data_IF_673404419535
#
_entry.id   IF_673404419535
#
_cell.length_a   1.000
_cell.length_b   1.000
_cell.length_c   1.000
_cell.angle_alpha   90.00
_cell.angle_beta   90.00
_cell.angle_gamma   90.00
#
_symmetry.space_group_name_H-M   'P 1'
#
loop_
_entity.id
_entity.type
_entity.pdbx_description
1 polymer ?
#
# COMPACT_ATOMS: atom_id res chain seq x y z
N UNK A 1 -52.04 -29.03 -19.19
CA UNK A 1 -50.60 -28.80 -19.89
C UNK A 1 -50.25 -30.35 -20.11
N UNK A 2 -49.32 -29.98 -21.32
CA UNK A 2 -48.47 -31.11 -21.58
C UNK A 2 -47.32 -31.67 -20.70
N UNK A 3 -46.92 -32.48 -20.16
CA UNK A 3 -45.91 -33.21 -19.23
C UNK A 3 -44.86 -32.64 -19.89
N UNK A 4 -44.46 -32.26 -21.21
CA UNK A 4 -43.31 -31.75 -21.73
C UNK A 4 -43.13 -30.34 -21.47
N UNK A 5 -44.00 -29.73 -21.24
CA UNK A 5 -44.48 -27.94 -20.86
C UNK A 5 -43.67 -28.07 -19.47
N UNK A 6 -44.58 -29.11 -18.40
CA UNK A 6 -44.23 -29.28 -17.37
C UNK A 6 -42.12 -28.98 -16.86
N UNK A 7 -41.99 -30.28 -17.58
CA UNK A 7 -40.36 -30.69 -17.77
C UNK A 7 -39.46 -29.10 -18.19
N UNK A 8 -39.80 -28.60 -18.70
CA UNK A 8 -38.97 -27.14 -19.27
C UNK A 8 -38.93 -26.31 -18.29
N UNK A 9 -40.59 -26.13 -17.97
CA UNK A 9 -40.63 -24.95 -16.68
C UNK A 9 -39.40 -25.30 -15.26
N UNK A 10 -39.82 -26.55 -15.50
CA UNK A 10 -38.61 -27.09 -14.35
C UNK A 10 -37.68 -26.84 -14.39
N UNK A 11 -37.07 -27.24 -15.75
CA UNK A 11 -35.23 -27.02 -15.99
C UNK A 11 -35.20 -25.56 -16.03
N UNK A 12 -35.99 -24.50 -16.46
CA UNK A 12 -35.74 -23.21 -16.57
C UNK A 12 -35.25 -22.55 -14.92
N UNK A 13 -36.67 -23.47 -14.32
CA UNK A 13 -36.36 -22.44 -12.74
C UNK A 13 -35.17 -22.77 -11.80
N UNK A 14 -34.58 -24.38 -12.22
CA UNK A 14 -33.58 -25.03 -11.57
C UNK A 14 -32.02 -23.93 -12.15
N UNK A 15 -32.10 -23.67 -13.93
CA UNK A 15 -31.10 -22.47 -14.01
C UNK A 15 -31.12 -21.14 -13.58
N UNK A 16 -32.52 -20.88 -13.18
CA UNK A 16 -32.37 -19.31 -12.73
C UNK A 16 -32.07 -19.59 -11.25
N UNK A 17 -32.47 -20.10 -10.19
CA UNK A 17 -31.65 -20.35 -8.88
C UNK A 17 -30.11 -20.55 -8.92
N UNK A 18 -29.54 -21.47 -10.25
CA UNK A 18 -28.17 -21.76 -10.08
C UNK A 18 -27.90 -20.37 -10.29
N UNK A 19 -28.17 -19.43 -11.60
CA UNK A 19 -27.91 -18.02 -11.92
C UNK A 19 -28.05 -17.06 -10.45
N UNK A 20 -28.47 -17.06 -9.96
CA UNK A 20 -28.93 -16.61 -8.52
C UNK A 20 -27.83 -16.81 -7.88
N UNK A 21 -27.18 -17.86 -7.22
CA UNK A 21 -26.45 -18.52 -6.30
C UNK A 21 -25.28 -18.04 -6.92
N UNK A 22 -24.74 -18.17 -8.28
CA UNK A 22 -23.65 -17.54 -8.46
C UNK A 22 -23.44 -16.50 -8.11
N UNK A 23 -24.58 -15.48 -9.01
CA UNK A 23 -24.37 -13.73 -8.68
C UNK A 23 -24.55 -13.77 -7.11
N UNK A 24 -24.93 -13.83 -6.51
CA UNK A 24 -24.77 -13.96 -4.62
C UNK A 24 -23.76 -14.37 -4.22
N UNK A 25 -22.35 -15.24 -4.88
CA UNK A 25 -21.11 -15.69 -4.34
C UNK A 25 -20.25 -14.71 -5.57
N UNK A 26 -20.92 -14.45 -6.36
CA UNK A 26 -19.40 -13.24 -7.27
C UNK A 26 -20.34 -11.67 -6.02
N UNK A 27 -20.90 -11.60 -5.70
CA UNK A 27 -21.77 -10.75 -4.89
C UNK A 27 -20.60 -10.39 -3.37
N UNK A 28 -20.71 -11.97 -3.00
CA UNK A 28 -19.88 -11.86 -1.69
C UNK A 28 -18.63 -12.03 -2.04
N UNK A 29 -18.04 -12.15 -2.66
CA UNK A 29 -16.63 -12.05 -2.93
C UNK A 29 -15.93 -10.78 -3.02
N UNK A 30 -17.01 -10.38 -3.87
CA UNK A 30 -16.88 -8.07 -4.24
C UNK A 30 -16.99 -7.98 -2.83
N UNK A 31 -17.90 -8.24 -2.12
CA UNK A 31 -18.34 -7.08 -0.84
C UNK A 31 -17.04 -7.81 0.30
N UNK A 32 -16.67 -9.20 0.19
CA UNK A 32 -15.31 -9.42 1.07
C UNK A 32 -14.56 -8.82 0.92
N UNK A 33 -14.17 -8.76 -0.62
CA UNK A 33 -13.19 -7.78 -1.23
C UNK A 33 -12.70 -6.70 -0.54
N UNK A 34 -14.26 -6.07 -0.47
CA UNK A 34 -13.75 -4.66 -0.17
C UNK A 34 -13.88 -4.25 1.34
N UNK A 35 -14.79 -5.08 2.22
CA UNK A 35 -14.69 -5.36 3.47
C UNK A 35 -13.46 -6.10 4.19
N UNK A 36 -12.38 -7.28 3.77
CA UNK A 36 -11.22 -7.52 3.90
C UNK A 36 -9.97 -6.86 3.26
N UNK A 37 -10.43 -5.73 2.97
CA UNK A 37 -9.40 -4.37 2.58
C UNK A 37 -9.83 -3.87 3.78
N UNK A 38 -9.92 -4.66 4.74
CA UNK A 38 -10.35 -3.87 5.99
C UNK A 38 -9.05 -3.01 6.84
N UNK A 39 -8.48 -2.65 5.89
CA UNK A 39 -7.18 -1.45 6.25
C UNK A 39 -8.04 -0.75 5.77
N UNK A 40 -9.23 -0.01 5.36
CA UNK A 40 -10.00 0.89 5.38
C UNK A 40 -10.86 1.43 6.67
N UNK A 41 -9.67 1.67 7.58
CA UNK A 41 -10.16 2.48 8.75
C UNK A 41 -10.14 3.92 8.11
N UNK A 42 -11.54 4.57 7.44
CA UNK A 42 -11.40 5.79 6.89
C UNK A 42 -10.91 6.98 7.41
N UNK A 43 -9.88 7.42 7.02
CA UNK A 43 -8.76 8.64 7.27
C UNK A 43 -10.58 9.50 8.40
N UNK A 44 -10.41 10.17 9.54
CA UNK A 44 -11.17 11.00 9.66
C UNK A 44 -10.63 11.94 10.70
N UNK A 45 -11.57 13.43 10.73
CA UNK A 45 -11.21 14.66 10.73
C UNK A 45 -11.93 14.85 11.50
N UNK A 46 -10.95 15.59 12.86
CA UNK A 46 -11.90 15.77 14.23
C UNK A 46 -11.05 17.40 14.02
N UNK A 47 -12.28 18.21 14.27
CA UNK A 47 -12.04 19.73 14.44
C UNK A 47 -12.59 20.35 15.55
N UNK A 48 -11.73 20.83 16.51
CA UNK A 48 -12.06 21.32 17.84
C UNK A 48 -12.63 23.26 17.63
N UNK A 49 -11.87 23.51 16.37
CA UNK A 49 -12.58 24.46 15.79
C UNK A 49 -12.01 24.44 14.65
N UNK A 50 -12.28 25.78 13.23
CA UNK A 50 -11.72 25.99 12.31
C UNK A 50 -10.23 25.93 11.89
N UNK A 51 -9.32 26.11 13.19
CA UNK A 51 -8.20 25.82 12.79
C UNK A 51 -7.73 25.24 13.54
N UNK A 52 -7.73 24.54 14.48
CA UNK A 52 -7.49 23.09 15.19
C UNK A 52 -8.03 22.09 14.78
N UNK A 53 -7.65 21.35 13.66
CA UNK A 53 -7.99 20.06 13.17
C UNK A 53 -6.78 18.97 13.76
N UNK A 54 -7.49 17.39 13.41
CA UNK A 54 -6.47 16.47 13.17
C UNK A 54 -7.25 15.54 12.29
N UNK A 55 -6.34 14.82 11.78
CA UNK A 55 -7.05 13.76 11.22
C UNK A 55 -5.71 12.52 11.44
N UNK A 56 -7.02 11.83 12.02
CA UNK A 56 -6.60 9.88 11.84
C UNK A 56 -6.63 9.51 10.77
N UNK A 57 -4.99 9.55 10.74
CA UNK A 57 -4.67 8.25 9.20
C UNK A 57 -3.94 6.75 9.70
N UNK A 58 -4.63 5.99 8.58
CA UNK A 58 -4.65 4.34 8.94
C UNK A 58 -4.41 4.03 7.41
N UNK A 59 -2.87 4.35 6.76
CA UNK A 59 -2.30 4.41 5.55
C UNK A 59 -1.76 2.61 5.05
N UNK A 60 -1.77 2.09 3.79
CA UNK A 60 -1.55 1.33 3.67
C UNK A 60 0.07 1.36 2.10
N UNK A 61 0.79 1.28 2.28
CA UNK A 61 1.41 0.86 0.51
C UNK A 61 2.58 0.06 0.61
N UNK A 62 2.25 -0.90 -0.62
CA UNK A 62 3.43 -1.55 -1.55
C UNK A 62 4.87 -1.41 -1.38
N UNK A 63 5.56 -1.92 -0.86
CA UNK A 63 7.06 -1.78 -1.48
C UNK A 63 7.54 -2.71 -2.06
N UNK A 64 8.58 -2.83 -2.78
CA UNK A 64 9.38 -4.00 -3.52
C UNK A 64 10.69 -3.06 -3.02
N UNK A 65 11.96 -4.27 -2.66
CA UNK A 65 13.25 -3.32 -2.79
C UNK A 65 13.86 -4.72 -3.56
N UNK A 66 14.57 -4.67 -5.18
CA UNK A 66 15.10 -5.66 -5.44
C UNK A 66 16.73 -4.84 -5.77
N UNK A 67 17.50 -5.69 -5.20
CA UNK A 67 19.05 -5.69 -5.05
C UNK A 67 20.07 -6.44 -5.98
N UNK A 68 20.40 -6.05 -6.96
CA UNK A 68 21.01 -7.48 -7.46
C UNK A 68 20.16 -8.09 -8.36
N UNK A 69 19.30 -7.62 -8.83
CA UNK A 69 17.86 -9.48 -8.86
C UNK A 69 17.79 -10.07 -7.68
N UNK A 70 17.84 -9.90 -6.48
CA UNK A 70 17.33 -10.38 -5.53
C UNK A 70 16.28 -9.36 -4.92
N UNK A 71 15.41 -9.78 -4.73
CA UNK A 71 13.94 -9.55 -3.53
C UNK A 71 14.59 -9.21 -2.51
N UNK A 72 14.56 -8.00 -1.83
CA UNK A 72 14.70 -8.13 -0.16
C UNK A 72 13.14 -8.35 0.72
N UNK A 73 13.24 -8.81 1.60
CA UNK A 73 11.98 -9.01 2.51
C UNK A 73 12.09 -7.65 3.63
N UNK A 74 11.36 -7.18 3.71
CA UNK A 74 11.23 -6.16 5.22
C UNK A 74 10.72 -7.02 6.33
N UNK A 75 11.29 -7.06 7.44
CA UNK A 75 11.39 -7.34 8.78
C UNK A 75 9.46 -7.37 9.07
N UNK A 76 8.41 -8.25 9.07
CA UNK A 76 7.27 -7.98 10.04
C UNK A 76 7.24 -6.76 11.02
N UNK A 77 6.10 -6.11 11.20
CA UNK A 77 5.87 -5.37 12.69
C UNK A 77 7.07 -4.68 13.23
N UNK A 78 7.62 -3.97 12.07
CA UNK A 78 9.34 -3.47 12.34
C UNK A 78 9.11 -1.83 12.89
N UNK A 79 9.11 -0.95 13.79
CA UNK A 79 9.09 -0.05 13.85
C UNK A 79 8.34 0.54 14.98
N UNK A 80 7.49 1.78 14.94
CA UNK A 80 6.76 2.62 15.86
C UNK A 80 4.90 1.94 15.63
N UNK A 81 4.22 1.44 16.65
CA UNK A 81 3.18 1.07 16.04
C UNK A 81 2.38 2.22 16.31
N UNK A 82 2.21 3.42 16.27
CA UNK A 82 2.15 4.52 16.85
C UNK A 82 2.35 5.80 15.50
N UNK A 83 2.94 4.77 14.84
CA UNK A 83 3.87 6.22 12.85
C UNK A 83 4.09 5.01 12.15
N UNK A 84 5.09 5.08 11.64
CA UNK A 84 5.78 4.60 10.32
C UNK A 84 5.93 3.30 10.56
N UNK A 85 5.57 2.24 10.64
CA UNK A 85 6.26 0.61 10.42
C UNK A 85 5.57 -0.30 9.42
N UNK A 86 6.57 -1.20 9.61
CA UNK A 86 5.82 -2.39 8.75
C UNK A 86 4.70 -3.15 9.19
N UNK A 87 3.92 -3.65 8.65
CA UNK A 87 2.73 -3.96 8.64
C UNK A 87 3.12 -5.82 8.88
N UNK A 88 1.73 -6.55 9.22
CA UNK A 88 1.72 -7.87 9.59
C UNK A 88 2.43 -8.73 8.16
N UNK A 89 1.51 -8.13 6.68
CA UNK A 89 1.83 -8.43 5.49
C UNK A 89 3.05 -8.07 5.41
N UNK A 90 4.08 -8.73 4.68
CA UNK A 90 5.27 -8.93 3.89
C UNK A 90 5.15 -7.49 3.07
N UNK A 91 6.33 -6.77 3.19
CA UNK A 91 6.91 -6.09 2.45
C UNK A 91 5.16 -4.80 2.05
N UNK A 92 4.69 -4.43 3.40
CA UNK A 92 3.73 -3.83 3.31
C UNK A 92 4.18 -2.18 4.19
N UNK A 93 4.26 -1.07 4.44
CA UNK A 93 4.65 0.34 4.71
C UNK A 93 3.21 0.22 5.36
N UNK A 94 3.32 0.59 6.72
CA UNK A 94 1.72 0.94 7.26
C UNK A 94 2.22 2.57 8.48
N UNK A 95 1.45 3.26 8.16
CA UNK A 95 1.02 4.64 9.22
C UNK A 95 -0.40 4.69 9.72
N UNK A 96 0.21 4.90 10.72
CA UNK A 96 -0.88 4.57 12.33
C UNK A 96 -0.51 5.56 13.02
N UNK A 97 -1.31 7.14 12.74
CA UNK A 97 -1.08 8.34 14.14
C UNK A 97 -2.50 9.60 13.68
N UNK A 98 -2.33 10.73 14.32
CA UNK A 98 -2.82 11.81 13.97
C UNK A 98 -1.88 13.05 13.45
N UNK A 99 -2.34 13.41 12.64
CA UNK A 99 -1.40 14.29 11.75
C UNK A 99 -2.29 15.87 11.86
N UNK A 100 -1.77 16.92 12.42
CA UNK A 100 -2.20 18.46 12.31
C UNK A 100 -2.72 18.90 11.00
N UNK A 101 -4.11 18.73 10.87
CA UNK A 101 -4.68 19.43 9.36
C UNK A 101 -5.49 20.54 9.55
N UNK A 102 -5.38 20.65 8.28
CA UNK A 102 -5.89 22.22 7.64
C UNK A 102 -7.41 22.18 7.04
N UNK A 103 -8.31 22.61 7.74
CA UNK A 103 -9.90 21.73 7.43
C UNK A 103 -9.68 23.10 5.75
N UNK A 104 -9.27 24.40 5.87
CA UNK A 104 -9.23 25.29 4.86
C UNK A 104 -8.98 24.81 3.55
N UNK A 105 -7.43 24.32 3.35
CA UNK A 105 -7.17 23.89 2.58
C UNK A 105 -6.84 22.39 2.13
N UNK A 106 -8.04 21.79 2.91
CA UNK A 106 -8.16 20.06 2.73
C UNK A 106 -6.52 19.35 3.22
N UNK A 107 -5.58 19.68 3.59
CA UNK A 107 -4.61 19.68 3.88
C UNK A 107 -3.58 19.31 5.08
N UNK A 108 -2.92 17.73 5.14
CA UNK A 108 -1.88 17.47 6.60
C UNK A 108 -1.33 18.72 6.40
N UNK A 109 -1.38 19.62 7.59
CA UNK A 109 0.29 20.80 7.64
C UNK A 109 1.51 20.08 7.50
N UNK A 110 1.71 19.07 8.37
CA UNK A 110 2.87 18.88 8.80
C UNK A 110 2.90 16.96 8.00
N UNK A 111 3.97 17.03 6.90
CA UNK A 111 3.65 15.29 6.22
C UNK A 111 5.45 15.04 6.82
N UNK A 112 5.90 15.51 7.76
CA UNK A 112 7.04 14.94 7.52
C UNK A 112 7.29 13.05 8.21
N UNK A 113 6.23 13.15 8.70
CA UNK A 113 6.10 11.83 9.55
C UNK A 113 5.78 10.74 8.11
N UNK A 114 5.20 11.43 7.07
CA UNK A 114 4.73 10.72 5.86
C UNK A 114 5.93 10.61 4.89
N UNK A 115 7.10 10.88 5.13
CA UNK A 115 8.30 10.68 4.10
C UNK A 115 8.84 9.86 4.35
N UNK A 116 9.61 8.98 3.25
CA UNK A 116 10.12 7.48 2.95
C UNK A 116 11.19 7.40 4.03
N UNK A 117 11.95 8.72 4.30
CA UNK A 117 13.34 8.31 5.31
C UNK A 117 13.02 8.34 6.15
N UNK A 118 11.30 8.04 6.93
CA UNK A 118 11.59 7.97 8.37
C UNK A 118 10.60 6.53 8.58
N UNK A 119 10.54 5.77 7.11
CA UNK A 119 10.26 4.31 6.99
C UNK A 119 11.55 3.45 7.44
N UNK A 120 12.57 4.39 6.49
CA UNK A 120 14.11 3.36 6.45
C UNK A 120 14.86 4.29 7.55
N UNK A 121 14.53 4.78 7.96
CA UNK A 121 15.27 4.89 9.63
C UNK A 121 15.67 3.82 10.68
N UNK A 122 16.44 4.02 11.36
CA UNK A 122 16.84 3.01 12.52
C UNK A 122 15.56 2.81 13.30
N UNK A 123 14.44 3.40 13.41
CA UNK A 123 13.50 2.94 14.31
C UNK A 123 12.92 1.75 13.72
N UNK A 124 12.58 2.08 12.08
CA UNK A 124 11.48 1.48 11.45
C UNK A 124 12.18 0.21 11.21
N UNK A 125 12.84 0.31 9.96
CA UNK A 125 13.32 -1.32 9.04
C UNK A 125 15.54 -0.96 9.20
N UNK A 126 15.66 0.51 10.11
CA UNK A 126 17.30 -0.02 9.80
C UNK A 126 18.06 -0.31 8.33
N UNK A 127 17.17 0.46 7.63
CA UNK A 127 17.82 0.56 6.12
C UNK A 127 18.54 1.78 5.67
N UNK A 128 19.54 1.82 5.44
CA UNK A 128 20.35 2.77 4.19
C UNK A 128 19.69 3.32 3.32
N UNK A 129 18.93 4.28 2.72
CA UNK A 129 18.30 4.75 1.40
C UNK A 129 18.82 5.73 1.27
N UNK A 130 19.13 6.55 -0.13
CA UNK A 130 18.72 7.61 -0.96
C UNK A 130 18.80 8.01 -2.40
N UNK A 131 18.91 8.93 -3.08
CA UNK A 131 19.37 8.73 -4.46
C UNK A 131 20.35 8.13 -5.03
N UNK A 132 21.31 7.84 -3.80
CA UNK A 132 22.78 7.28 -4.26
C UNK A 132 22.75 5.63 -4.13
N UNK A 133 22.35 5.41 -2.73
CA UNK A 133 22.44 4.36 -1.79
C UNK A 133 21.45 3.56 -1.44
N UNK A 134 21.19 2.51 -1.57
CA UNK A 134 20.10 1.31 -0.65
C UNK A 134 21.20 0.09 -0.07
N UNK A 135 20.63 0.27 1.35
CA UNK A 135 21.72 -1.14 2.14
C UNK A 135 23.18 -0.11 2.15
N UNK A 136 23.56 -0.99 2.07
CA UNK A 136 25.29 -0.79 1.72
C UNK A 136 25.55 -1.03 0.36
N UNK A 137 24.64 -0.65 -0.64
CA UNK A 137 25.13 -0.76 -1.95
C UNK A 137 24.76 1.00 -2.24
N UNK A 138 25.70 1.61 -2.94
CA UNK A 138 25.51 2.76 -3.62
C UNK A 138 26.22 2.61 -5.24
N UNK A 139 25.82 4.06 -5.61
CA UNK A 139 25.61 4.13 -7.59
C UNK A 139 27.20 3.87 -7.82
N UNK A 140 26.97 3.09 -8.95
CA UNK A 140 28.67 2.50 -9.29
C UNK A 140 29.11 1.12 -8.46
N UNK A 141 28.28 0.80 -7.83
CA UNK A 141 28.64 -0.31 -7.03
C UNK A 141 28.00 -1.59 -8.65
N UNK A 142 29.14 -2.76 -8.34
CA UNK A 142 28.83 -3.93 -8.95
C UNK A 142 27.88 -4.83 -8.83
N UNK A 143 26.48 -5.19 -9.51
CA UNK A 143 26.36 -6.23 -9.41
C UNK A 143 26.19 -6.84 -10.57
N UNK A 144 26.92 -8.28 -10.56
CA UNK A 144 27.77 -9.21 -11.43
C UNK A 144 28.38 -8.51 -12.67
N UNK A 145 29.25 -7.85 -12.16
CA UNK A 145 30.72 -7.02 -12.69
C UNK A 145 29.94 -5.76 -13.33
N UNK A 146 28.58 -5.67 -13.02
CA UNK A 146 27.61 -3.92 -14.44
C UNK A 146 27.55 -3.31 -13.09
N UNK A 147 28.39 -1.63 -13.40
CA UNK A 147 27.71 -0.91 -12.47
C UNK A 147 26.42 -0.62 -12.51
N UNK A 148 25.99 -0.40 -11.42
CA UNK A 148 24.57 -0.25 -11.07
C UNK A 148 24.51 1.02 -10.28
N UNK A 149 22.91 1.50 -10.38
CA UNK A 149 22.24 2.64 -9.68
C UNK A 149 21.43 2.34 -8.74
N UNK A 150 20.27 2.76 -7.90
CA UNK A 150 19.54 3.19 -7.40
C UNK A 150 18.39 3.81 -8.47
N UNK A 151 17.08 3.01 -8.23
CA UNK A 151 15.71 3.76 -9.12
C UNK A 151 14.83 3.50 -8.26
N UNK A 152 14.36 4.43 -7.97
CA UNK A 152 12.73 4.48 -7.32
C UNK A 152 11.70 4.76 -8.32
N UNK A 153 10.72 3.59 -8.31
CA UNK A 153 9.50 3.90 -9.12
C UNK A 153 8.28 4.02 -8.22
N UNK A 154 6.96 4.79 -8.47
CA UNK A 154 5.51 4.89 -7.37
C UNK A 154 5.09 5.11 -8.30
N UNK A 155 3.96 3.71 -8.52
CA UNK A 155 2.86 3.38 -9.20
C UNK A 155 3.20 3.80 -10.94
N UNK A 156 4.62 2.66 -10.85
CA UNK A 156 4.71 2.42 -12.46
C UNK A 156 5.86 3.67 -13.39
N UNK A 157 5.88 4.71 -12.43
CA UNK A 157 6.32 6.13 -13.06
C UNK A 157 7.64 6.20 -12.33
N UNK A 158 8.50 6.36 -12.51
CA UNK A 158 10.07 6.40 -12.13
C UNK A 158 9.70 8.34 -11.52
N UNK A 159 10.56 8.21 -9.62
CA UNK A 159 10.06 9.10 -9.05
C UNK A 159 11.43 9.52 -8.67
N UNK A 160 12.15 11.18 -8.58
CA UNK A 160 13.35 11.25 -8.10
C UNK A 160 13.37 11.84 -6.80
N UNK A 161 12.17 11.71 -5.39
CA UNK A 161 11.89 12.38 -4.68
C UNK A 161 13.32 11.35 -3.53
N UNK A 162 12.91 10.44 -3.68
CA UNK A 162 13.79 9.21 -2.84
C UNK A 162 13.07 9.49 -1.24
N UNK A 163 13.99 10.02 -0.45
CA UNK A 163 14.12 10.28 0.93
C UNK A 163 12.81 10.96 1.38
N UNK A 164 12.73 12.42 0.41
CA UNK A 164 11.60 13.14 0.22
C UNK A 164 9.93 12.66 -0.08
N UNK A 165 10.17 11.77 -0.51
CA UNK A 165 8.72 11.41 -1.22
C UNK A 165 7.92 11.05 0.02
N UNK A 166 6.86 11.59 -0.01
CA UNK A 166 5.78 11.57 0.75
C UNK A 166 4.43 10.43 0.27
N UNK A 167 4.47 9.63 0.78
CA UNK A 167 3.84 8.44 0.20
C UNK A 167 2.33 8.32 1.11
N UNK A 168 1.54 7.87 -0.11
CA UNK A 168 0.07 8.29 0.34
C UNK A 168 -0.38 6.47 0.23
N UNK A 169 -1.49 6.58 0.79
CA UNK A 169 -2.25 4.99 1.05
C UNK A 169 -2.88 4.39 -0.34
N UNK A 170 -2.43 3.24 -1.35
CA UNK A 170 -1.89 2.44 -1.74
C UNK A 170 -0.76 2.51 -2.79
N UNK A 171 -0.32 3.37 -2.68
CA UNK A 171 0.85 3.50 -3.38
C UNK A 171 1.64 2.07 -3.31
N UNK A 172 2.14 1.74 -4.92
CA UNK A 172 3.06 1.10 -5.38
C UNK A 172 4.47 1.43 -5.20
N UNK A 173 5.34 1.22 -4.20
CA UNK A 173 7.17 2.03 -4.17
C UNK A 173 7.80 0.38 -4.31
N UNK A 174 8.34 0.58 -6.20
CA UNK A 174 9.65 0.12 -6.51
C UNK A 174 11.03 0.59 -5.89
N UNK A 175 11.95 0.30 -5.31
CA UNK A 175 12.99 0.30 -4.84
C UNK A 175 14.14 -0.60 -6.01
N UNK A 176 14.85 0.06 -6.85
CA UNK A 176 15.81 -1.37 -7.43
C UNK A 176 17.11 -0.82 -7.34
N UNK A 177 18.25 -1.80 -7.39
CA UNK A 177 19.64 -1.46 -7.45
C UNK A 177 20.12 -2.44 -8.10
N UNK A 178 20.79 -2.06 -9.90
CA UNK A 178 20.84 -2.87 -10.42
C UNK A 178 21.44 -1.94 -12.04
N UNK A 179 21.83 -3.45 -12.67
CA UNK A 179 22.36 -2.89 -14.19
C UNK A 179 20.96 -2.15 -15.04
N UNK A 180 21.34 -1.02 -16.07
CA UNK A 180 19.84 -1.25 -16.94
C UNK A 180 19.57 -2.17 -17.88
#
# INVERSE_FOLDING_TARGET
MSKKKVNNLFKYSVYLVILLVIIGLAYSVYVFKKSSSGENSESFIVCKDENNCIIALHIHSEVSIDVCSKQLDLPLEAGNKRGTHTHKERNILHFEEKLAYNNKTQKIIDTEPLKLKNFFNHESVNMGFSNTCINDKCNNDLCDNTPSRVRMFVNDIENFQFHDYVWNDGDKIKITFGGE
#
